data_IF_162319693731
#
_entry.id   IF_162319693731
#
_cell.length_a   1.000
_cell.length_b   1.000
_cell.length_c   1.000
_cell.angle_alpha   90.00
_cell.angle_beta   90.00
_cell.angle_gamma   90.00
#
_symmetry.space_group_name_H-M   'P 1'
#
loop_
_entity.id
_entity.type
_entity.pdbx_description
1 polymer ?
#
# COMPACT_ATOMS: atom_id res chain seq x y z
N UNK A 1 -9.94 6.83 19.71
CA UNK A 1 -8.74 6.14 19.50
C UNK A 1 -8.39 5.15 18.17
N UNK A 2 -7.68 5.43 17.44
CA UNK A 2 -7.13 4.80 16.11
C UNK A 2 -6.74 3.56 16.35
N UNK A 3 -7.08 1.95 16.34
CA UNK A 3 -6.99 0.59 17.09
C UNK A 3 -6.39 0.06 15.64
N UNK A 4 -5.22 -0.06 14.56
CA UNK A 4 -5.13 -0.70 13.57
C UNK A 4 -3.64 -1.00 13.82
N UNK A 5 -3.45 -2.38 13.14
CA UNK A 5 -1.75 -2.53 13.14
C UNK A 5 -1.93 -3.36 11.73
N UNK A 6 -0.41 -3.15 11.02
CA UNK A 6 -0.14 -4.13 9.80
C UNK A 6 0.78 -5.22 10.12
N UNK A 7 1.34 -6.31 9.53
CA UNK A 7 2.37 -6.93 9.83
C UNK A 7 2.73 -7.71 8.70
N UNK A 8 3.92 -7.18 7.67
CA UNK A 8 3.71 -7.79 6.67
C UNK A 8 5.49 -8.46 6.17
N UNK A 9 5.20 -9.38 5.85
CA UNK A 9 6.58 -10.09 5.80
C UNK A 9 6.71 -10.56 4.06
N UNK A 10 7.78 -9.58 2.92
CA UNK A 10 7.85 -9.59 1.50
C UNK A 10 9.10 -10.56 1.46
N UNK A 11 8.71 -11.66 0.27
CA UNK A 11 10.20 -12.36 -0.44
C UNK A 11 10.47 -12.14 -1.59
N UNK A 12 11.29 -11.82 -2.06
CA UNK A 12 11.00 -11.72 -3.69
C UNK A 12 12.85 -11.99 -4.60
N UNK A 13 12.61 -12.09 -5.67
CA UNK A 13 13.69 -12.92 -6.21
C UNK A 13 13.53 -11.64 -7.37
N UNK A 14 14.85 -11.02 -7.82
CA UNK A 14 14.91 -9.90 -8.53
C UNK A 14 16.10 -10.08 -9.72
N UNK A 15 15.82 -10.02 -11.12
CA UNK A 15 16.43 -9.98 -11.72
C UNK A 15 16.10 -8.91 -12.75
N UNK A 16 17.20 -8.52 -13.29
CA UNK A 16 17.17 -7.62 -14.97
C UNK A 16 16.07 -6.47 -14.56
N UNK A 17 15.29 -5.79 -13.28
CA UNK A 17 14.27 -5.34 -13.07
C UNK A 17 13.20 -6.01 -13.36
N UNK A 18 12.90 -7.33 -13.13
CA UNK A 18 11.88 -8.46 -12.72
C UNK A 18 12.34 -8.34 -11.18
N UNK A 19 11.14 -8.53 -10.47
CA UNK A 19 10.90 -8.52 -9.38
C UNK A 19 9.91 -10.09 -8.93
N UNK A 20 10.50 -10.74 -8.86
CA UNK A 20 9.19 -12.02 -8.55
C UNK A 20 8.88 -12.14 -7.11
N UNK A 21 7.44 -11.87 -6.70
CA UNK A 21 7.69 -11.81 -5.31
C UNK A 21 6.60 -12.27 -4.61
N UNK A 22 6.43 -12.74 -3.53
CA UNK A 22 5.59 -13.54 -2.87
C UNK A 22 5.34 -12.55 -1.24
N UNK A 23 4.03 -12.20 -0.75
CA UNK A 23 4.04 -11.14 0.44
C UNK A 23 2.86 -11.50 0.63
N UNK A 24 2.81 -11.81 2.36
CA UNK A 24 2.25 -12.33 3.17
C UNK A 24 1.66 -10.45 4.34
N UNK A 25 0.74 -10.81 4.64
CA UNK A 25 -0.14 -9.51 5.37
C UNK A 25 -0.74 -10.43 6.32
N UNK A 26 -0.76 -9.21 7.48
CA UNK A 26 -1.97 -9.38 8.58
C UNK A 26 -2.15 -8.51 9.04
N UNK A 27 -3.41 -7.74 8.92
CA UNK A 27 -4.19 -6.69 9.08
C UNK A 27 -5.13 -6.93 10.03
N UNK A 28 -5.56 -5.68 10.85
CA UNK A 28 -6.50 -5.71 11.61
C UNK A 28 -6.76 -3.71 11.83
N UNK A 29 -7.94 -3.96 11.91
CA UNK A 29 -8.56 -1.95 11.93
C UNK A 29 -10.21 -2.19 12.34
N UNK A 30 -9.81 -1.89 13.76
CA UNK A 30 -11.30 -1.73 14.44
C UNK A 30 -11.78 -0.37 14.11
N UNK A 31 -11.63 0.13 13.54
CA UNK A 31 -12.69 1.41 12.44
C UNK A 31 -12.84 1.48 11.70
N UNK A 32 -13.00 -0.03 11.14
CA UNK A 32 -13.34 -0.70 9.71
C UNK A 32 -14.13 -1.64 9.70
N UNK A 33 -14.24 -2.42 11.37
CA UNK A 33 -15.07 -3.44 11.35
C UNK A 33 -14.12 -4.99 10.85
N UNK A 34 -13.08 -4.59 11.06
CA UNK A 34 -11.78 -5.87 10.67
C UNK A 34 -11.01 -6.45 12.06
N UNK A 35 -11.72 -7.27 12.32
CA UNK A 35 -11.01 -7.62 13.85
C UNK A 35 -9.54 -8.80 13.52
N UNK A 36 -9.29 -9.70 12.11
CA UNK A 36 -8.20 -9.69 11.28
C UNK A 36 -8.54 -10.12 10.03
N UNK A 37 -7.40 -10.02 8.95
CA UNK A 37 -7.52 -9.79 7.85
C UNK A 37 -6.31 -10.35 7.23
N UNK A 38 -6.03 -11.61 6.66
CA UNK A 38 -4.97 -12.22 6.37
C UNK A 38 -5.10 -12.33 4.72
N UNK A 39 -3.72 -11.77 4.15
CA UNK A 39 -3.56 -11.95 2.75
C UNK A 39 -2.09 -12.35 2.64
N UNK A 40 -2.72 -13.49 1.40
CA UNK A 40 -1.22 -13.61 0.91
C UNK A 40 -1.31 -13.32 -0.50
N UNK A 41 -0.55 -12.63 -1.45
CA UNK A 41 -0.09 -12.35 -2.51
C UNK A 41 0.91 -12.79 -3.72
N UNK A 42 1.11 -13.10 -4.28
CA UNK A 42 1.98 -13.94 -5.56
C UNK A 42 1.88 -13.18 -6.80
N UNK A 43 3.03 -12.87 -7.56
CA UNK A 43 3.42 -12.04 -8.91
C UNK A 43 4.68 -11.77 -9.19
N UNK A 44 4.43 -10.90 -9.63
CA UNK A 44 5.44 -9.80 -10.52
C UNK A 44 5.72 -8.21 -10.55
N UNK A 45 6.46 -7.69 -10.89
CA UNK A 45 6.79 -6.39 -10.81
C UNK A 45 7.86 -6.25 -11.81
N UNK A 46 8.04 -5.18 -12.82
CA UNK A 46 8.40 -5.07 -13.26
C UNK A 46 9.14 -2.98 -13.34
N UNK A 47 10.60 -3.14 -13.23
CA UNK A 47 11.33 -1.79 -13.07
C UNK A 47 11.63 -1.36 -14.36
N UNK A 48 10.72 -0.42 -14.88
CA UNK A 48 11.00 0.47 -16.33
C UNK A 48 12.06 1.79 -15.90
N UNK A 49 12.03 2.16 -15.06
CA UNK A 49 13.27 3.24 -15.01
C UNK A 49 14.90 2.76 -15.18
N UNK A 50 15.56 3.20 -16.12
CA UNK A 50 17.24 2.96 -15.94
C UNK A 50 17.77 3.80 -15.49
N UNK A 51 17.23 4.82 -14.94
CA UNK A 51 17.96 6.24 -14.10
C UNK A 51 18.12 5.66 -12.94
N UNK A 52 19.91 6.15 -12.19
CA UNK A 52 19.79 5.28 -10.95
C UNK A 52 19.07 6.02 -10.16
N UNK A 53 18.82 5.56 -8.78
CA UNK A 53 18.08 6.68 -7.50
C UNK A 53 16.36 6.86 -8.11
N UNK A 54 16.11 6.77 -9.25
CA UNK A 54 14.65 6.71 -9.93
C UNK A 54 13.68 5.28 -9.81
N UNK A 55 12.99 5.24 -9.20
CA UNK A 55 11.87 3.75 -9.60
C UNK A 55 10.88 4.64 -10.17
N UNK A 56 10.48 3.62 -11.38
CA UNK A 56 8.96 3.49 -12.57
C UNK A 56 8.84 1.98 -12.40
N UNK A 57 7.98 1.73 -11.50
CA UNK A 57 7.72 0.45 -11.83
C UNK A 57 5.99 0.11 -11.31
N UNK A 58 5.90 -1.29 -12.54
CA UNK A 58 4.55 -1.95 -12.45
C UNK A 58 4.73 -3.07 -12.33
N UNK A 59 3.32 -3.66 -11.30
CA UNK A 59 3.55 -5.07 -10.59
C UNK A 59 1.97 -5.38 -10.90
N UNK A 60 2.06 -7.07 -10.83
CA UNK A 60 0.70 -7.70 -11.00
C UNK A 60 1.05 -8.62 -10.09
N UNK A 61 0.02 -8.69 -9.00
CA UNK A 61 -0.22 -10.20 -8.12
C UNK A 61 -1.03 -10.44 -7.81
N UNK A 62 -1.67 -11.86 -7.54
CA UNK A 62 -2.90 -12.43 -7.88
C UNK A 62 -2.74 -12.60 -5.74
N UNK A 63 -3.78 -12.27 -5.36
CA UNK A 63 -3.93 -12.15 -3.87
C UNK A 63 -5.13 -13.44 -3.57
N UNK A 64 -4.45 -14.06 -2.31
CA UNK A 64 -5.84 -14.27 -1.59
C UNK A 64 -5.99 -13.90 -0.20
N UNK A 65 -7.48 -13.89 0.04
CA UNK A 65 -7.40 -13.29 1.46
C UNK A 65 -8.37 -13.74 2.03
N UNK A 66 -8.12 -13.50 3.63
CA UNK A 66 -9.29 -14.14 4.37
C UNK A 66 -9.55 -13.00 5.55
N UNK A 67 -10.71 -12.74 5.79
CA UNK A 67 -11.24 -11.91 6.94
C UNK A 67 -12.01 -12.53 7.53
N UNK A 68 -12.04 -11.69 8.93
CA UNK A 68 -12.60 -11.70 10.16
C UNK A 68 -13.25 -10.47 10.34
N UNK A 69 -14.45 -10.03 10.72
CA UNK A 69 -15.06 -9.08 11.38
C UNK A 69 -14.94 -8.97 12.70
N UNK A 70 -15.23 -8.18 13.36
CA UNK A 70 -15.59 -7.75 14.41
C UNK A 70 -17.07 -9.07 15.12
N UNK A 71 -17.83 -9.08 14.12
CA UNK A 71 -18.96 -9.57 14.62
C UNK A 71 -18.85 -10.86 13.70
N UNK A 72 -17.56 -11.34 13.97
CA UNK A 72 -17.17 -12.78 13.82
C UNK A 72 -17.77 -13.41 12.56
N UNK A 73 -18.26 -12.62 11.19
CA UNK A 73 -18.05 -13.14 9.91
C UNK A 73 -16.82 -13.49 9.52
N UNK A 74 -16.70 -14.33 8.90
CA UNK A 74 -15.78 -14.89 7.80
C UNK A 74 -15.81 -14.96 6.75
N UNK A 75 -15.07 -13.96 5.76
CA UNK A 75 -14.97 -13.68 4.00
C UNK A 75 -13.64 -14.38 3.92
N UNK A 76 -14.08 -15.12 2.85
CA UNK A 76 -12.97 -15.66 1.78
C UNK A 76 -12.78 -14.80 0.38
N UNK A 77 -12.01 -14.12 -0.74
CA UNK A 77 -12.01 -13.56 -1.29
C UNK A 77 -10.77 -13.58 -1.95
N UNK A 78 -10.37 -13.36 -3.70
CA UNK A 78 -9.60 -13.76 -4.27
C UNK A 78 -9.35 -12.65 -5.55
N UNK A 79 -8.14 -11.70 -5.15
CA UNK A 79 -8.19 -10.48 -5.89
C UNK A 79 -7.04 -10.76 -6.83
N UNK A 80 -6.83 -9.59 -7.36
CA UNK A 80 -5.54 -9.23 -8.43
C UNK A 80 -5.35 -8.41 -7.96
N UNK A 81 -4.06 -7.88 -7.71
CA UNK A 81 -3.55 -6.59 -7.38
C UNK A 81 -2.55 -5.94 -8.33
N UNK A 82 -2.87 -4.80 -9.08
CA UNK A 82 -2.52 -3.77 -9.82
C UNK A 82 -1.71 -2.62 -9.15
N UNK A 83 -0.19 -2.91 -9.35
CA UNK A 83 0.89 -1.94 -8.25
C UNK A 83 1.00 -0.87 -9.18
N UNK A 84 1.06 0.37 -9.20
CA UNK A 84 2.43 1.45 -9.80
C UNK A 84 3.08 1.99 -9.04
N UNK A 85 4.04 2.56 -8.70
CA UNK A 85 5.28 2.79 -7.99
C UNK A 85 6.31 3.97 -8.92
N UNK A 86 6.06 4.82 -8.27
CA UNK A 86 7.28 5.71 -8.52
C UNK A 86 8.01 6.42 -7.30
N UNK A 87 9.22 6.58 -7.83
CA UNK A 87 10.02 6.94 -6.98
C UNK A 87 11.12 7.84 -7.48
N UNK A 88 11.09 9.38 -7.38
CA UNK A 88 11.74 10.54 -7.83
C UNK A 88 12.32 11.38 -6.92
N UNK A 89 13.91 11.54 -7.13
CA UNK A 89 14.58 12.60 -6.83
C UNK A 89 14.08 13.91 -7.70
N UNK A 90 13.22 15.20 -7.26
CA UNK A 90 12.76 16.01 -8.21
C UNK A 90 14.17 17.29 -8.34
N UNK A 91 14.61 17.45 -6.97
CA UNK A 91 15.61 18.09 -6.60
C UNK A 91 16.50 17.76 -5.70
N UNK A 92 17.81 18.01 -5.21
CA UNK A 92 18.77 17.42 -4.80
C UNK A 92 18.43 17.68 -3.04
N UNK A 93 17.50 18.56 -2.32
CA UNK A 93 16.52 18.41 -1.33
C UNK A 93 15.44 17.41 -1.11
N UNK A 94 14.83 16.77 -2.24
CA UNK A 94 13.23 16.79 -2.18
C UNK A 94 13.04 15.52 -3.31
N UNK A 95 12.84 14.97 -2.35
CA UNK A 95 12.40 13.18 -3.00
C UNK A 95 10.50 13.11 -3.18
N UNK A 96 10.24 12.61 -4.01
CA UNK A 96 8.28 12.39 -4.07
C UNK A 96 8.79 10.10 -4.35
N UNK A 97 8.03 9.90 -3.49
CA UNK A 97 7.32 8.30 -3.59
C UNK A 97 6.00 8.33 -3.93
N UNK A 98 5.45 7.82 -4.76
CA UNK A 98 4.10 7.40 -4.88
C UNK A 98 4.31 6.42 -5.47
N UNK A 99 3.21 5.36 -4.54
CA UNK A 99 2.03 4.13 -4.60
C UNK A 99 0.62 4.10 -4.59
N UNK A 100 0.74 3.30 -5.87
CA UNK A 100 -0.94 3.13 -6.33
C UNK A 100 -0.87 1.93 -6.04
N UNK A 101 -2.26 0.92 -5.72
CA UNK A 101 -2.65 0.02 -5.59
C UNK A 101 -4.12 -0.16 -6.16
N UNK A 102 -4.50 -0.86 -7.28
CA UNK A 102 -6.20 -1.40 -7.72
C UNK A 102 -6.28 -2.75 -7.12
N UNK A 103 -7.54 -2.96 -6.48
CA UNK A 103 -7.13 -4.70 -6.12
C UNK A 103 -9.04 -4.69 -6.62
N UNK A 104 -8.96 -5.45 -7.53
CA UNK A 104 -10.51 -5.57 -8.30
C UNK A 104 -10.86 -7.62 -7.41
N UNK A 105 -11.89 -7.79 -7.37
CA UNK A 105 -12.44 -8.81 -7.22
C UNK A 105 -12.77 -9.49 -8.03
N UNK A 106 -12.18 -10.90 -7.97
CA UNK A 106 -12.39 -11.82 -9.17
C UNK A 106 -13.81 -12.05 -9.11
N UNK A 107 -14.84 -12.60 -8.35
CA UNK A 107 -15.86 -13.04 -8.05
C UNK A 107 -17.02 -12.04 -7.83
N UNK A 108 -16.36 -10.89 -7.62
CA UNK A 108 -17.82 -9.93 -7.42
C UNK A 108 -17.34 -8.69 -8.70
N UNK A 109 -18.09 -8.58 -9.49
CA UNK A 109 -17.67 -7.50 -10.23
C UNK A 109 -18.08 -5.92 -9.32
N UNK A 110 -16.91 -5.17 -9.72
CA UNK A 110 -17.84 -3.70 -9.19
C UNK A 110 -17.13 -3.56 -7.76
N UNK A 111 -16.82 -4.99 -7.11
CA UNK A 111 -15.89 -5.07 -5.91
C UNK A 111 -14.17 -4.99 -6.32
N UNK A 112 -14.45 -3.42 -5.67
CA UNK A 112 -12.95 -2.59 -5.95
C UNK A 112 -12.19 -2.15 -4.95
N UNK A 113 -11.17 -2.32 -4.73
CA UNK A 113 -10.17 -1.29 -3.43
C UNK A 113 -9.51 -0.26 -4.18
N UNK A 114 -8.79 0.68 -4.02
CA UNK A 114 -7.96 1.67 -4.22
C UNK A 114 -7.43 1.98 -3.47
N UNK A 115 -6.22 1.44 -2.76
CA UNK A 115 -5.14 2.39 -2.57
C UNK A 115 -3.97 3.30 -3.05
N UNK A 116 -3.96 4.24 -2.50
CA UNK A 116 -2.70 5.42 -2.65
C UNK A 116 -1.74 5.90 -1.90
N UNK A 117 -0.56 6.13 -1.63
CA UNK A 117 0.33 6.78 -1.21
C UNK A 117 1.02 7.60 -1.60
N UNK A 118 1.40 9.05 -1.09
CA UNK A 118 2.16 9.90 -1.49
C UNK A 118 3.18 10.40 -0.44
N UNK A 119 4.42 9.82 -0.67
CA UNK A 119 5.60 10.63 0.05
C UNK A 119 6.20 11.57 -0.28
N UNK A 120 6.39 12.42 0.45
CA UNK A 120 7.17 14.01 0.35
C UNK A 120 8.23 14.15 1.27
N UNK A 121 9.82 14.30 0.79
CA UNK A 121 10.50 14.28 1.50
C UNK A 121 11.20 15.78 1.06
N UNK A 122 11.25 16.12 2.59
CA UNK A 122 12.03 17.93 2.21
C UNK A 122 13.44 17.64 3.08
N UNK A 123 14.39 17.79 2.68
CA UNK A 123 15.68 18.31 3.28
C UNK A 123 15.91 20.02 3.92
N UNK A 124 15.41 20.24 4.34
CA UNK A 124 15.67 21.59 4.78
C UNK A 124 16.96 21.63 4.71
N UNK A 125 17.98 21.68 5.75
CA UNK A 125 19.30 21.67 5.60
C UNK A 125 19.91 20.36 5.93
N UNK A 126 21.01 20.05 6.53
CA UNK A 126 21.71 18.94 6.92
C UNK A 126 21.38 18.18 8.34
N UNK A 127 20.68 18.49 8.73
CA UNK A 127 20.17 18.15 10.09
C UNK A 127 18.63 18.09 10.06
N UNK A 128 17.39 18.77 9.39
CA UNK A 128 15.99 19.12 9.46
C UNK A 128 15.71 18.21 8.02
N UNK A 129 14.88 17.49 8.41
CA UNK A 129 14.18 16.92 7.52
C UNK A 129 12.36 16.79 7.32
N UNK A 130 11.73 17.50 6.48
CA UNK A 130 10.55 17.43 6.36
C UNK A 130 10.02 16.42 5.70
N UNK A 131 8.68 15.54 6.41
CA UNK A 131 8.27 14.23 5.30
C UNK A 131 6.36 14.61 5.76
N UNK A 132 5.82 14.75 4.41
CA UNK A 132 4.51 14.57 4.30
C UNK A 132 4.04 13.15 3.48
N UNK A 133 3.29 12.31 4.68
CA UNK A 133 2.79 11.37 3.99
C UNK A 133 1.44 11.79 4.01
N UNK A 134 0.89 10.90 2.63
CA UNK A 134 -0.76 11.20 2.37
C UNK A 134 -0.96 9.98 2.38
N UNK A 135 -2.43 9.11 3.03
CA UNK A 135 -2.80 7.94 2.29
C UNK A 135 -4.03 8.00 2.24
N UNK A 136 -4.56 7.38 1.25
CA UNK A 136 -5.74 7.43 0.59
C UNK A 136 -6.11 5.94 0.44
N UNK A 137 -7.62 5.49 1.00
CA UNK A 137 -7.83 4.01 0.94
C UNK A 137 -8.96 4.51 0.22
N UNK A 138 -10.08 3.60 -0.85
CA UNK A 138 -11.16 3.94 -1.01
C UNK A 138 -11.77 1.79 -1.27
N UNK A 139 -12.81 1.53 -0.64
CA UNK A 139 -13.80 0.13 -0.89
C UNK A 139 -14.98 0.45 -1.65
N UNK A 140 -15.09 -0.32 -2.62
CA UNK A 140 -16.34 -0.19 -3.05
C UNK A 140 -17.32 -0.86 -2.25
N UNK A 141 -17.18 -2.01 -1.66
CA UNK A 141 -17.73 -2.50 -0.72
C UNK A 141 -17.97 -2.56 0.43
N UNK A 142 -18.00 -1.68 1.52
CA UNK A 142 -17.41 -1.88 2.63
C UNK A 142 -18.14 -2.24 3.50
N UNK A 143 -18.33 -2.79 4.62
CA UNK A 143 -19.08 -3.34 5.52
C UNK A 143 -20.50 -2.42 6.21
N UNK A 144 -21.35 -2.18 6.08
CA UNK A 144 -22.89 -1.75 6.56
C UNK A 144 -22.26 -0.68 8.08
N UNK A 145 -22.14 0.73 7.76
CA UNK A 145 -22.12 1.75 8.37
C UNK A 145 -20.43 1.76 8.55
N UNK A 146 -19.72 1.76 7.56
CA UNK A 146 -18.19 1.45 7.07
C UNK A 146 -18.16 2.80 6.01
N UNK A 147 -17.56 4.13 6.38
CA UNK A 147 -17.32 4.71 4.82
C UNK A 147 -16.40 4.23 3.58
N UNK A 148 -16.84 4.32 2.53
CA UNK A 148 -16.11 3.79 1.24
C UNK A 148 -14.65 4.56 1.09
N UNK A 149 -14.72 5.96 1.89
CA UNK A 149 -13.24 6.15 2.04
C UNK A 149 -12.34 6.73 3.47
N UNK A 150 -11.12 6.55 3.41
CA UNK A 150 -10.39 6.85 3.87
C UNK A 150 -9.04 7.86 3.69
N UNK A 151 -9.02 8.95 4.29
CA UNK A 151 -7.93 9.49 4.24
C UNK A 151 -6.58 10.03 5.67
N UNK A 152 -5.76 9.75 5.86
CA UNK A 152 -4.79 10.52 6.46
C UNK A 152 -3.89 11.10 5.87
N UNK A 153 -3.42 12.32 6.16
CA UNK A 153 -2.73 12.91 6.39
C UNK A 153 -1.52 12.74 7.31
N UNK A 154 -0.31 12.89 7.45
CA UNK A 154 0.45 12.72 8.37
C UNK A 154 1.98 13.96 7.96
N UNK A 155 1.88 14.58 8.62
CA UNK A 155 3.25 16.02 8.55
C UNK A 155 4.43 15.26 10.37
N UNK A 156 5.49 14.99 9.79
CA UNK A 156 6.45 15.02 10.58
C UNK A 156 8.15 15.89 10.47
N UNK A 157 8.47 16.19 11.60
CA UNK A 157 9.95 17.36 10.96
C UNK A 157 11.10 16.17 11.97
N UNK A 158 12.15 15.58 11.49
CA UNK A 158 13.21 15.13 12.25
C UNK A 158 14.05 15.99 11.99
N UNK A 159 14.48 15.93 13.35
CA UNK A 159 16.22 16.35 13.61
C UNK A 159 17.27 15.10 13.79
N UNK A 160 18.34 15.34 13.00
CA UNK A 160 19.63 14.63 13.38
C UNK A 160 20.68 15.35 13.80
N UNK A 161 21.05 14.35 14.90
CA UNK A 161 22.24 15.01 15.83
C UNK A 161 23.74 14.97 15.28
#
# INVERSE_FOLDING_TARGET
LINKGVQELKYSLVDKGWDLGINTKHLYDISRNIKNRYSTALGFSYNISRIKNEKLAFGVYFQKEKELTLDEKITFQNRLNADFDISKRIAENIEINISNGYLPNFEKFGDFRWKSTLDLKIKLDTKFLLSINSVFNFDSFPEEGIPETDYHLINSISYTF
#
